data_IF_191787296241
#
_entry.id   IF_191787296241
#
_cell.length_a   1.000
_cell.length_b   1.000
_cell.length_c   1.000
_cell.angle_alpha   90.00
_cell.angle_beta   90.00
_cell.angle_gamma   90.00
#
_symmetry.space_group_name_H-M   'P 1'
#
loop_
_entity.id
_entity.type
_entity.pdbx_description
1 polymer ?
#
# COMPACT_ATOMS: atom_id res chain seq x y z
N UNK A 1 11.45 11.95 9.72
CA UNK A 1 10.71 11.72 9.16
C UNK A 1 10.01 10.24 10.06
N UNK A 2 9.28 9.46 10.89
CA UNK A 2 9.17 8.43 11.32
C UNK A 2 8.29 7.86 10.25
N UNK A 3 9.14 6.44 9.64
CA UNK A 3 7.95 5.28 8.84
C UNK A 3 7.19 5.18 9.95
N UNK A 4 5.61 4.46 9.54
CA UNK A 4 5.16 3.72 10.42
C UNK A 4 5.23 2.45 9.54
N UNK A 5 5.97 1.64 9.99
CA UNK A 5 6.12 0.11 9.01
C UNK A 5 4.82 -0.72 9.64
N UNK A 6 3.89 -0.72 8.85
CA UNK A 6 2.27 -1.82 8.71
C UNK A 6 2.91 -2.93 8.34
N UNK A 7 4.46 -3.17 8.64
CA UNK A 7 4.94 -4.28 8.12
C UNK A 7 4.42 -5.44 8.97
N UNK A 8 4.47 -5.43 10.45
CA UNK A 8 4.36 -6.34 10.87
C UNK A 8 2.65 -7.40 11.23
N UNK A 9 2.38 -6.34 10.63
CA UNK A 9 0.30 -7.14 10.89
C UNK A 9 0.46 -7.93 9.64
N UNK A 10 0.67 -7.12 8.25
CA UNK A 10 0.31 -7.62 7.33
C UNK A 10 1.87 -8.75 6.20
N UNK A 11 3.24 -8.12 7.57
CA UNK A 11 4.09 -9.42 6.84
C UNK A 11 3.65 -11.01 7.46
N UNK A 12 2.62 -11.12 8.67
CA UNK A 12 2.61 -12.44 8.98
C UNK A 12 1.36 -12.97 8.04
N UNK A 13 0.57 -12.27 7.33
CA UNK A 13 -0.57 -12.60 6.20
C UNK A 13 0.05 -12.30 5.09
N UNK A 14 0.81 -11.54 4.37
CA UNK A 14 1.23 -11.72 2.91
C UNK A 14 2.62 -11.71 2.46
N UNK A 15 3.38 -12.15 3.97
CA UNK A 15 5.07 -12.34 3.88
C UNK A 15 4.79 -13.99 3.56
N UNK A 16 3.85 -14.85 3.84
CA UNK A 16 4.66 -16.39 3.84
C UNK A 16 5.39 -16.84 2.31
N UNK A 17 5.27 -15.32 1.10
CA UNK A 17 6.12 -15.89 -0.42
C UNK A 17 6.83 -14.45 -0.26
N UNK A 18 8.20 -14.85 -0.18
CA UNK A 18 9.30 -14.18 -0.22
C UNK A 18 9.12 -13.05 -1.53
N UNK A 19 8.47 -12.21 -1.83
CA UNK A 19 8.49 -11.14 -3.11
C UNK A 19 10.04 -10.54 -2.78
N UNK A 20 11.22 -11.17 -3.22
CA UNK A 20 12.83 -10.28 -3.48
C UNK A 20 11.91 -9.12 -4.27
N UNK A 21 12.72 -7.86 -3.67
CA UNK A 21 12.86 -6.95 -4.25
C UNK A 21 13.27 -7.54 -6.11
N UNK A 22 11.71 -6.85 -6.87
CA UNK A 22 11.79 -7.13 -8.44
C UNK A 22 10.81 -8.43 -8.94
N UNK A 23 10.53 -9.15 -7.60
CA UNK A 23 9.46 -10.15 -8.26
C UNK A 23 8.33 -10.16 -9.29
N UNK A 24 8.27 -10.93 -9.83
CA UNK A 24 6.74 -10.69 -10.13
C UNK A 24 5.90 -10.38 -9.25
N UNK A 25 5.23 -9.48 -9.14
CA UNK A 25 3.39 -10.12 -8.40
C UNK A 25 3.10 -11.10 -8.78
N UNK A 26 2.50 -12.21 -8.04
CA UNK A 26 1.60 -13.32 -9.11
C UNK A 26 -0.05 -12.40 -8.64
N UNK A 27 0.14 -12.79 -10.25
CA UNK A 27 -1.36 -12.37 -10.67
C UNK A 27 -2.39 -13.67 -10.36
N UNK A 28 -2.11 -14.90 -9.62
CA UNK A 28 -2.64 -16.06 -9.84
C UNK A 28 -2.57 -15.96 -8.10
N UNK A 29 -2.75 -14.96 -7.16
CA UNK A 29 -2.69 -15.34 -5.71
C UNK A 29 -3.50 -14.28 -5.06
N UNK A 30 -4.46 -14.85 -5.37
CA UNK A 30 -6.07 -14.65 -5.02
C UNK A 30 -5.75 -14.13 -3.40
N UNK A 31 -5.22 -14.64 -2.44
CA UNK A 31 -4.94 -14.58 -0.83
C UNK A 31 -4.11 -13.40 -0.98
N UNK A 32 -3.27 -13.20 -1.71
CA UNK A 32 -2.44 -11.83 -1.74
C UNK A 32 -3.36 -10.99 -2.33
N UNK A 33 -3.77 -10.39 -3.00
CA UNK A 33 -5.01 -9.42 -3.73
C UNK A 33 -6.61 -9.27 -2.98
N UNK A 34 -6.45 -10.48 -2.60
CA UNK A 34 -7.26 -10.24 -1.50
C UNK A 34 -7.11 -8.86 -0.15
N UNK A 35 -6.04 -9.33 0.29
CA UNK A 35 -5.58 -8.53 1.20
C UNK A 35 -4.73 -7.35 1.12
N UNK A 36 -4.37 -7.23 -0.69
CA UNK A 36 -4.10 -5.62 -0.78
C UNK A 36 -5.49 -5.41 -0.87
N UNK A 37 -6.47 -5.63 -1.94
CA UNK A 37 -7.69 -5.02 -1.68
C UNK A 37 -8.61 -4.33 -0.57
N UNK A 38 -8.46 -5.38 0.40
CA UNK A 38 -8.63 -5.26 1.59
C UNK A 38 -8.03 -3.84 2.20
N UNK A 39 -6.72 -3.81 2.25
CA UNK A 39 -5.89 -2.70 2.62
C UNK A 39 -6.60 -1.58 1.53
N UNK A 40 -6.56 -1.56 0.78
CA UNK A 40 -6.91 -0.57 -0.08
C UNK A 40 -8.36 0.48 -0.15
N UNK A 41 -9.45 -0.32 0.12
CA UNK A 41 -11.02 -0.34 0.60
C UNK A 41 -10.37 0.03 2.05
N UNK A 42 -10.11 -0.11 2.73
CA UNK A 42 -10.06 0.23 4.12
C UNK A 42 -9.18 1.65 4.19
N UNK A 43 -8.05 2.14 3.89
CA UNK A 43 -7.88 3.43 3.12
C UNK A 43 -8.37 4.35 2.19
N UNK A 44 -9.19 3.69 1.55
CA UNK A 44 -9.92 4.84 0.98
C UNK A 44 -11.30 5.16 1.71
N UNK A 45 -12.00 4.09 2.53
CA UNK A 45 -13.10 4.23 3.64
C UNK A 45 -12.74 5.37 4.65
N UNK A 46 -11.52 4.60 5.33
CA UNK A 46 -11.37 5.61 6.46
C UNK A 46 -10.12 6.73 5.99
N UNK A 47 -10.46 7.61 5.16
CA UNK A 47 -8.96 8.48 5.01
C UNK A 47 -8.99 9.83 5.94
N UNK A 48 -10.32 10.05 6.49
CA UNK A 48 -10.60 10.85 7.55
C UNK A 48 -10.01 10.34 8.97
N UNK A 49 -10.22 9.32 9.37
CA UNK A 49 -9.73 9.06 10.69
C UNK A 49 -8.03 8.74 10.55
N UNK A 50 -7.66 7.99 9.46
CA UNK A 50 -6.35 7.86 9.00
C UNK A 50 -5.76 9.38 9.19
N UNK A 51 -6.08 10.11 8.73
CA UNK A 51 -5.54 11.70 8.69
C UNK A 51 -6.00 12.36 10.12
N UNK A 52 -6.52 11.89 10.86
CA UNK A 52 -7.20 12.30 12.67
C UNK A 52 -6.02 11.77 13.22
N UNK A 53 -5.51 10.42 13.03
CA UNK A 53 -4.55 10.02 13.37
C UNK A 53 -2.89 10.38 13.37
N UNK A 54 -2.74 11.06 12.61
CA UNK A 54 -1.54 12.28 12.22
C UNK A 54 -1.67 13.89 12.72
N UNK A 55 -3.13 14.10 12.50
CA UNK A 55 -3.10 15.44 12.42
C UNK A 55 -3.34 15.95 14.09
N UNK A 56 -2.49 15.94 15.01
CA UNK A 56 -2.70 16.01 16.18
C UNK A 56 -1.92 17.42 17.10
N UNK A 57 -2.55 18.07 17.89
CA UNK A 57 -1.91 19.48 18.38
C UNK A 57 -0.48 19.28 18.25
N UNK A 58 0.39 18.48 19.04
CA UNK A 58 1.31 18.48 18.75
C UNK A 58 2.57 18.76 17.61
N UNK A 59 1.53 18.61 16.10
CA UNK A 59 1.94 18.75 15.13
C UNK A 59 1.32 19.95 14.52
N UNK A 60 0.78 21.18 14.92
CA UNK A 60 -0.28 22.04 14.67
C UNK A 60 0.97 22.90 13.62
N UNK A 61 2.21 23.47 14.96
CA UNK A 61 3.22 24.48 14.38
C UNK A 61 3.53 23.61 13.02
N UNK A 62 3.50 22.28 12.47
CA UNK A 62 3.86 22.19 10.74
C UNK A 62 3.04 22.13 10.05
N UNK A 63 1.24 22.04 10.23
CA UNK A 63 0.21 22.15 9.47
C UNK A 63 0.67 23.58 8.95
N UNK A 64 0.52 23.07 7.25
CA UNK A 64 0.56 24.57 6.89
C UNK A 64 2.44 25.08 6.70
N UNK A 65 3.09 24.23 7.30
CA UNK A 65 4.67 24.28 6.41
C UNK A 65 5.13 23.40 5.98
N UNK A 66 6.35 23.78 5.39
CA UNK A 66 6.40 22.32 3.98
C UNK A 66 6.67 21.14 4.39
N UNK A 67 6.20 20.43 5.48
CA UNK A 67 6.08 19.15 5.60
C UNK A 67 4.29 19.01 6.57
N UNK A 68 3.63 19.42 6.41
CA UNK A 68 2.48 19.56 6.19
C UNK A 68 1.83 17.76 6.17
N UNK A 69 0.81 17.07 7.04
CA UNK A 69 0.65 16.06 6.38
C UNK A 69 -0.47 16.32 5.41
N UNK A 70 -0.87 15.53 4.60
CA UNK A 70 -1.05 15.21 3.43
C UNK A 70 -2.74 15.62 3.77
N UNK A 71 -3.81 16.03 2.22
CA UNK A 71 -4.81 16.01 2.95
C UNK A 71 -5.81 14.92 2.48
N UNK A 72 -5.42 14.16 1.33
CA UNK A 72 -5.63 13.00 1.01
C UNK A 72 -4.95 12.40 1.04
N UNK A 73 -5.61 10.83 1.39
CA UNK A 73 -4.28 9.94 1.79
C UNK A 73 -4.76 8.87 0.91
N UNK A 74 -3.60 9.06 -0.52
CA UNK A 74 -3.55 9.01 -1.50
C UNK A 74 -2.85 7.39 -1.84
N UNK A 75 -3.26 6.42 -2.61
CA UNK A 75 -2.25 4.95 -2.28
C UNK A 75 -1.71 5.03 -3.63
N UNK A 76 -0.32 4.42 -3.54
CA UNK A 76 0.26 4.10 -4.64
C UNK A 76 1.06 2.43 -4.68
N UNK A 77 0.09 1.87 -6.05
CA UNK A 77 0.11 0.20 -5.87
C UNK A 77 1.28 -0.43 -6.52
N UNK A 78 2.06 1.10 -7.46
CA UNK A 78 2.96 0.65 -8.41
C UNK A 78 2.41 0.05 -9.44
N UNK A 79 3.40 -0.14 -10.53
CA UNK A 79 2.67 -0.33 -12.38
C UNK A 79 2.16 -1.69 -12.48
N UNK A 80 3.08 -2.89 -11.20
CA UNK A 80 2.40 -4.60 -11.66
C UNK A 80 1.36 -4.45 -10.95
N UNK A 81 1.14 -4.29 -9.57
CA UNK A 81 0.32 -4.63 -8.89
C UNK A 81 -0.87 -3.72 -9.36
N UNK A 82 -0.88 -2.23 -10.10
CA UNK A 82 -1.98 -1.43 -10.75
C UNK A 82 -2.28 -2.03 -12.03
N UNK A 83 -1.32 -3.00 -12.41
CA UNK A 83 -1.53 -3.57 -14.03
C UNK A 83 -2.89 -4.37 -13.79
N UNK A 84 -2.65 -5.53 -12.41
CA UNK A 84 -3.47 -6.45 -12.05
C UNK A 84 -4.87 -6.36 -11.86
N UNK A 85 -4.86 -5.10 -11.03
CA UNK A 85 -5.88 -4.60 -10.48
C UNK A 85 -7.32 -4.41 -11.65
N UNK A 86 -6.40 -3.39 -12.53
CA UNK A 86 -6.41 -3.01 -14.12
C UNK A 86 -7.45 -4.09 -14.87
N UNK A 87 -6.38 -5.36 -14.95
CA UNK A 87 -6.78 -6.72 -15.32
C UNK A 87 -8.22 -7.15 -15.26
N UNK A 88 -8.24 -7.25 -13.28
CA UNK A 88 -9.37 -8.11 -12.69
C UNK A 88 -10.60 -6.94 -13.31
N UNK A 89 -10.50 -5.55 -13.23
CA UNK A 89 -11.49 -4.78 -13.22
C UNK A 89 -12.34 -4.83 -14.54
N UNK A 90 -11.40 -5.03 -15.58
CA UNK A 90 -11.88 -5.12 -17.34
C UNK A 90 -12.56 -6.38 -17.49
N UNK A 91 -11.58 -7.73 -16.70
CA UNK A 91 -11.93 -8.87 -17.00
C UNK A 91 -12.29 -9.97 -16.40
N UNK A 92 -12.31 -9.54 -15.07
CA UNK A 92 -12.88 -10.41 -14.23
C UNK A 92 -11.76 -11.12 -13.39
N UNK A 93 -10.47 -11.48 -14.04
CA UNK A 93 -9.56 -12.04 -14.08
C UNK A 93 -7.86 -11.54 -14.41
N UNK A 94 -7.09 -11.26 -13.68
CA UNK A 94 -5.66 -11.42 -14.54
C UNK A 94 -4.99 -12.43 -14.81
N UNK A 95 -4.64 -12.01 -16.49
CA UNK A 95 -3.56 -13.42 -16.91
C UNK A 95 -2.61 -13.00 -17.05
N UNK A 96 -1.98 -12.54 -16.95
CA UNK A 96 -0.04 -11.35 -16.75
C UNK A 96 0.18 -10.40 -15.73
N UNK A 97 1.27 -10.78 -15.15
CA UNK A 97 1.86 -9.53 -14.66
C UNK A 97 3.27 -8.94 -15.24
N UNK A 98 3.29 -7.59 -15.70
CA UNK A 98 4.24 -6.57 -15.75
C UNK A 98 5.50 -6.59 -15.59
N UNK A 99 6.60 -7.10 -16.52
CA UNK A 99 7.58 -7.00 -15.66
C UNK A 99 8.17 -6.28 -15.31
N UNK A 100 9.25 -5.98 -14.83
CA UNK A 100 10.10 -4.97 -13.85
C UNK A 100 10.31 -4.02 -14.91
N UNK A 101 10.26 -2.81 -15.45
CA UNK A 101 10.73 -2.31 -17.13
C UNK A 101 12.34 -2.05 -16.46
N UNK A 102 13.14 -2.00 -17.56
CA UNK A 102 14.51 -1.87 -17.17
C UNK A 102 14.46 0.08 -17.42
N UNK A 103 15.35 0.55 -16.51
CA UNK A 103 16.04 1.81 -17.07
C UNK A 103 16.84 1.78 -18.01
N UNK A 104 16.35 2.62 -18.92
CA UNK A 104 17.23 2.89 -20.36
C UNK A 104 17.99 4.33 -20.01
N UNK A 105 19.19 4.39 -19.67
CA UNK A 105 19.67 5.87 -19.09
C UNK A 105 20.68 6.18 -20.10
N UNK A 106 19.89 6.03 -21.70
CA UNK A 106 20.45 6.35 -23.25
C UNK A 106 21.65 6.71 -23.07
N UNK A 107 22.88 5.93 -22.07
CA UNK A 107 24.02 5.86 -22.67
C UNK A 107 24.27 4.39 -22.87
N UNK A 108 25.07 4.29 -23.38
CA UNK A 108 25.71 2.68 -24.04
C UNK A 108 26.57 2.53 -22.79
N UNK A 109 27.48 3.56 -22.38
CA UNK A 109 28.44 2.53 -21.26
C UNK A 109 27.70 2.19 -19.89
N UNK A 110 26.78 2.52 -20.16
CA UNK A 110 26.45 2.45 -18.42
C UNK A 110 25.25 1.30 -18.19
N UNK A 111 25.08 0.08 -17.66
CA UNK A 111 25.01 -1.08 -17.49
C UNK A 111 23.23 -0.93 -16.86
N UNK A 112 22.36 -2.00 -17.78
CA UNK A 112 20.77 -1.65 -17.74
C UNK A 112 20.48 -1.88 -16.20
N UNK A 113 19.77 -0.96 -15.27
CA UNK A 113 19.65 -1.54 -14.42
C UNK A 113 18.22 -1.58 -14.10
N UNK A 114 17.69 -2.59 -13.25
CA UNK A 114 16.03 -3.07 -13.09
C UNK A 114 15.74 -1.67 -12.60
N UNK A 115 14.23 -1.36 -13.51
CA UNK A 115 13.22 -0.26 -12.67
C UNK A 115 12.48 -0.50 -11.37
N UNK A 116 13.10 0.22 -10.12
CA UNK A 116 12.79 -0.01 -8.68
C UNK A 116 10.94 0.02 -8.97
N UNK A 117 10.04 -0.60 -8.54
CA UNK A 117 8.43 -0.76 -8.65
C UNK A 117 7.96 0.21 -7.45
N UNK A 118 9.08 0.20 -6.37
CA UNK A 118 8.27 1.29 -5.39
C UNK A 118 8.65 2.71 -5.71
N UNK A 119 7.11 3.30 -4.86
CA UNK A 119 7.68 5.11 -4.59
C UNK A 119 9.15 5.07 -3.88
N UNK A 120 9.75 5.03 -5.14
CA UNK A 120 11.27 5.59 -4.68
C UNK A 120 11.67 7.04 -4.16
N UNK A 121 10.74 7.81 -4.51
CA UNK A 121 10.75 9.24 -4.31
C UNK A 121 10.19 9.92 -2.86
N UNK A 122 9.28 9.00 -2.55
CA UNK A 122 8.17 8.91 -1.03
C UNK A 122 7.45 10.02 -1.55
N UNK A 123 6.63 10.22 -2.36
CA UNK A 123 5.72 11.39 -2.55
C UNK A 123 4.14 10.72 -2.40
N UNK A 124 4.11 9.49 -2.31
CA UNK A 124 2.74 8.97 -1.90
C UNK A 124 2.59 8.82 -0.32
N UNK A 125 1.38 9.20 0.48
CA UNK A 125 1.21 8.92 1.72
C UNK A 125 1.12 7.48 2.53
N UNK A 126 0.79 6.86 1.44
CA UNK A 126 0.17 5.62 1.65
C UNK A 126 0.59 4.75 0.46
N UNK A 127 1.88 3.61 0.42
CA UNK A 127 2.53 3.04 -0.90
C UNK A 127 3.23 1.45 -0.59
N UNK A 128 2.45 1.14 -1.19
CA UNK A 128 2.82 -0.69 -1.76
C UNK A 128 4.25 -0.10 -1.90
N UNK A 129 5.73 -1.33 -1.33
CA UNK A 129 6.89 -0.90 -2.03
C UNK A 129 7.29 -2.59 -2.58
N UNK A 130 6.86 -2.91 -2.98
CA UNK A 130 6.53 -4.40 -3.69
C UNK A 130 6.34 -5.85 -2.43
N UNK A 131 6.50 -5.79 -1.57
CA UNK A 131 6.53 -6.66 0.12
C UNK A 131 5.33 -5.46 1.05
N UNK A 132 5.19 -5.06 1.04
CA UNK A 132 4.62 -4.36 2.33
C UNK A 132 3.51 -2.82 1.60
N UNK A 133 2.95 -2.41 2.85
CA UNK A 133 2.32 -1.23 2.83
C UNK A 133 2.95 0.17 3.72
N UNK A 134 3.49 1.27 3.32
CA UNK A 134 4.02 1.95 3.96
C UNK A 134 3.11 3.39 4.48
N UNK A 135 2.38 3.58 5.38
CA UNK A 135 1.81 4.86 5.95
C UNK A 135 2.85 5.80 6.15
N UNK A 136 3.06 6.72 5.67
CA UNK A 136 3.90 7.78 5.39
C UNK A 136 3.44 9.03 5.65
N UNK A 137 3.44 9.71 7.28
CA UNK A 137 2.95 10.30 8.22
C UNK A 137 4.07 11.58 8.58
N UNK A 138 4.07 12.72 8.89
CA UNK A 138 4.54 13.43 10.02
C UNK A 138 4.09 12.95 11.17
N UNK A 139 5.15 12.64 12.54
CA UNK A 139 4.56 12.16 13.72
C UNK A 139 5.33 12.99 14.38
N UNK A 140 6.76 13.57 14.30
CA UNK A 140 7.52 14.88 14.85
C UNK A 140 8.06 13.46 16.37
N UNK A 141 7.24 13.82 17.62
CA UNK A 141 7.79 12.98 18.85
C UNK A 141 7.04 12.13 19.03
N UNK A 142 5.82 11.92 18.29
CA UNK A 142 4.79 11.05 18.42
C UNK A 142 4.74 9.49 18.95
N UNK A 143 4.01 8.92 19.21
CA UNK A 143 4.00 7.33 19.44
C UNK A 143 3.42 6.87 18.45
N UNK A 144 4.04 5.85 17.77
CA UNK A 144 3.26 5.19 16.53
C UNK A 144 2.65 4.32 16.48
N UNK A 145 2.21 4.50 17.94
CA UNK A 145 1.25 3.39 18.21
C UNK A 145 -0.19 3.62 18.23
N UNK A 146 -0.77 5.15 17.90
CA UNK A 146 -2.31 5.51 17.52
C UNK A 146 -2.60 5.47 15.91
N UNK A 147 -1.28 5.63 15.55
CA UNK A 147 -1.77 5.28 13.83
C UNK A 147 -1.62 4.49 13.34
N UNK A 148 -1.01 3.42 14.35
CA UNK A 148 -1.07 1.99 13.75
C UNK A 148 -1.64 1.05 14.41
N UNK A 149 -2.55 1.47 14.94
CA UNK A 149 -3.82 0.93 15.82
C UNK A 149 -5.03 1.45 15.08
N UNK A 150 -5.50 2.95 14.28
CA UNK A 150 -6.45 3.04 13.67
C UNK A 150 -6.07 2.52 12.47
N UNK A 151 -5.05 2.16 11.74
CA UNK A 151 -4.90 1.96 10.82
C UNK A 151 -5.31 0.04 11.04
N UNK A 152 -4.77 -0.21 11.64
CA UNK A 152 -4.80 -1.99 12.01
C UNK A 152 -6.30 -2.56 12.19
N UNK A 153 -7.84 -1.14 12.64
CA UNK A 153 -8.51 -1.56 13.12
C UNK A 153 -9.68 -1.49 11.98
N UNK A 154 -9.36 -0.45 10.71
CA UNK A 154 -9.89 -0.45 9.30
C UNK A 154 -9.54 -1.33 8.55
N UNK A 155 -8.46 -1.79 8.86
CA UNK A 155 -8.05 -3.27 7.89
C UNK A 155 -8.87 -4.38 8.08
N UNK A 156 -8.67 -4.71 9.38
CA UNK A 156 -9.89 -5.39 9.99
C UNK A 156 -11.00 -5.34 9.58
N UNK A 157 -11.61 -4.03 9.67
CA UNK A 157 -13.21 -3.83 9.43
C UNK A 157 -13.38 -4.15 8.02
N UNK A 158 -11.93 -3.69 6.89
CA UNK A 158 -12.60 -4.15 5.87
C UNK A 158 -12.56 -5.42 4.69
N UNK A 159 -11.71 -6.37 6.06
CA UNK A 159 -11.34 -8.04 6.16
C UNK A 159 -12.89 -8.66 6.18
N UNK A 160 -13.44 -8.05 7.73
CA UNK A 160 -14.85 -8.59 7.92
C UNK A 160 -16.04 -8.27 6.99
N UNK A 161 -15.91 -7.00 6.58
CA UNK A 161 -16.81 -6.79 5.02
C UNK A 161 -16.87 -7.86 3.91
N UNK A 162 -15.52 -7.94 3.61
CA UNK A 162 -15.35 -8.91 2.37
C UNK A 162 -15.35 -10.38 2.59
N UNK A 163 -15.01 -10.66 4.06
CA UNK A 163 -15.44 -12.14 4.42
C UNK A 163 -16.67 -12.73 4.40
N UNK A 164 -17.26 -11.35 5.15
CA UNK A 164 -19.11 -11.30 4.55
C UNK A 164 -19.35 -12.01 3.34
N UNK A 165 -19.18 -10.83 2.58
CA UNK A 165 -19.50 -11.56 1.37
C UNK A 165 -19.07 -12.38 0.70
N UNK A 166 -17.91 -13.04 0.33
CA UNK A 166 -17.35 -14.15 -0.05
C UNK A 166 -17.98 -15.27 0.51
N UNK A 167 -18.73 -15.50 2.18
CA UNK A 167 -19.57 -16.62 2.67
C UNK A 167 -20.81 -16.67 2.18
N UNK A 168 -21.46 -15.09 2.13
CA UNK A 168 -22.83 -15.29 1.09
C UNK A 168 -22.82 -15.67 -0.37
N UNK A 169 -21.65 -15.44 -0.94
CA UNK A 169 -21.28 -16.16 -2.49
C UNK A 169 -21.35 -17.58 -2.31
N UNK A 170 -20.83 -17.96 -1.33
CA UNK A 170 -20.53 -19.33 -1.43
C UNK A 170 -21.76 -20.60 -0.94
N UNK A 171 -22.59 -19.59 0.17
CA UNK A 171 -23.63 -20.46 0.06
C UNK A 171 -24.74 -19.60 -0.71
N UNK A 172 -25.34 -19.78 -2.33
CA UNK A 172 -25.43 -19.58 -3.36
C UNK A 172 -25.20 -20.55 -4.32
#
# INVERSE_FOLDING_TARGET
MRRFDVAHLIESVICTQNLKSGAKIPHDNVQFLFFCSATLKAVARHQDLLRAAVAHAGNDHRLGANEAPPAIISAFCGDQLQDVFEQIEKAGEATSSKPSGLLGLGVKSLPQLPKHAGDRNRTSPFAFTGNKWEFRALGSSQSVSFPAMVLNTVVAEAIDDLCTKLEADLEQ
#
